data_IF_806849440391
#
_entry.id   IF_806849440391
#
_cell.length_a   1.000
_cell.length_b   1.000
_cell.length_c   1.000
_cell.angle_alpha   90.00
_cell.angle_beta   90.00
_cell.angle_gamma   90.00
#
_symmetry.space_group_name_H-M   'P 1'
#
loop_
_entity.id
_entity.type
_entity.pdbx_description
1 polymer ?
#
# COMPACT_ATOMS: atom_id res chain seq x y z
N UNK A 1 -3.11 17.89 8.93
CA UNK A 1 -2.67 17.52 7.11
C UNK A 1 -1.16 17.12 7.81
N UNK A 2 -0.18 17.55 8.64
CA UNK A 2 1.28 16.43 8.25
C UNK A 2 0.89 14.95 9.02
N UNK A 3 -0.18 14.68 9.83
CA UNK A 3 -0.14 13.18 10.04
C UNK A 3 -0.32 12.19 8.57
N UNK A 4 -1.88 12.76 7.91
CA UNK A 4 -1.99 12.20 6.52
C UNK A 4 -0.97 12.16 5.53
N UNK A 5 -0.33 13.13 5.36
CA UNK A 5 0.73 13.31 4.21
C UNK A 5 2.04 12.82 4.75
N UNK A 6 2.34 12.53 5.83
CA UNK A 6 3.69 11.59 6.49
C UNK A 6 3.12 9.95 6.20
N UNK A 7 1.57 10.03 6.77
CA UNK A 7 1.29 8.51 6.09
C UNK A 7 1.62 7.91 4.98
N UNK A 8 0.42 9.06 4.01
CA UNK A 8 0.88 8.52 2.56
C UNK A 8 2.44 8.59 1.89
N UNK A 9 3.16 9.64 2.80
CA UNK A 9 4.17 9.33 2.33
C UNK A 9 5.42 7.79 2.55
N UNK A 10 4.95 7.55 3.58
CA UNK A 10 5.27 5.95 4.15
C UNK A 10 4.96 5.05 3.39
N UNK A 11 4.04 4.79 2.81
CA UNK A 11 2.99 4.27 1.94
C UNK A 11 4.12 3.99 0.51
N UNK A 12 4.14 5.46 -0.41
CA UNK A 12 4.74 5.70 -1.14
C UNK A 12 6.47 5.42 -1.06
N UNK A 13 7.36 5.45 -0.02
CA UNK A 13 8.53 5.10 0.11
C UNK A 13 9.03 4.03 0.51
N UNK A 14 8.27 3.49 1.65
CA UNK A 14 8.33 2.07 2.59
C UNK A 14 7.09 0.68 1.80
N UNK A 15 6.08 1.08 2.07
CA UNK A 15 5.36 -0.04 2.45
C UNK A 15 4.73 -0.58 0.45
N UNK A 16 4.78 0.23 -0.24
CA UNK A 16 4.73 -0.20 -1.32
C UNK A 16 5.67 -1.01 -2.37
N UNK A 17 6.92 -0.27 -1.73
CA UNK A 17 8.01 -0.66 -2.16
C UNK A 17 8.22 -2.40 -1.37
N UNK A 18 8.25 -2.41 -0.19
CA UNK A 18 7.99 -3.88 0.45
C UNK A 18 6.98 -4.66 -0.11
N UNK A 19 5.54 -4.56 -0.55
CA UNK A 19 4.75 -5.20 -0.97
C UNK A 19 5.40 -5.92 -2.88
N UNK A 20 5.68 -5.02 -3.24
CA UNK A 20 6.18 -5.50 -4.36
C UNK A 20 7.34 -6.64 -3.98
N UNK A 21 8.24 -6.64 -2.58
CA UNK A 21 9.31 -7.74 -2.43
C UNK A 21 8.33 -8.43 -2.47
N UNK A 22 7.73 -8.51 -1.88
CA UNK A 22 6.61 -9.79 -1.26
C UNK A 22 6.17 -10.81 -2.37
N UNK A 23 5.24 -10.02 -2.81
CA UNK A 23 4.77 -10.53 -4.47
C UNK A 23 6.11 -11.16 -5.50
N UNK A 24 7.39 -10.39 -5.21
CA UNK A 24 8.47 -10.99 -5.90
C UNK A 24 8.95 -12.29 -5.33
N UNK A 25 9.17 -12.26 -4.24
CA UNK A 25 9.60 -13.81 -3.57
C UNK A 25 8.82 -14.81 -3.03
N UNK A 26 7.56 -14.60 -3.04
CA UNK A 26 5.94 -14.99 -3.11
C UNK A 26 6.67 -16.14 -4.98
N UNK A 27 6.24 -15.45 -6.07
CA UNK A 27 6.84 -15.67 -6.88
C UNK A 27 7.61 -16.62 -7.65
N UNK A 28 8.98 -16.04 -7.08
CA UNK A 28 10.36 -16.66 -6.98
C UNK A 28 9.91 -18.27 -6.71
N UNK A 29 9.49 -18.14 -4.64
CA UNK A 29 9.84 -19.35 -4.18
C UNK A 29 8.71 -20.50 -4.30
N UNK A 30 8.06 -20.04 -5.28
CA UNK A 30 6.60 -21.22 -5.93
C UNK A 30 7.19 -21.66 -7.08
N UNK A 31 7.66 -20.80 -7.88
CA UNK A 31 7.92 -21.42 -8.86
C UNK A 31 9.27 -22.63 -8.77
N UNK A 32 10.32 -22.23 -7.89
CA UNK A 32 10.92 -23.07 -7.22
C UNK A 32 10.70 -24.01 -6.64
N UNK A 33 9.16 -24.25 -6.21
CA UNK A 33 8.58 -25.49 -5.31
C UNK A 33 8.69 -25.30 -3.90
N UNK A 34 9.66 -23.98 -3.73
CA UNK A 34 10.17 -23.81 -2.10
C UNK A 34 9.27 -23.93 -0.87
N UNK A 35 8.04 -22.97 -1.84
CA UNK A 35 6.83 -22.76 -1.09
C UNK A 35 5.47 -23.62 -1.86
N UNK A 36 4.71 -23.99 -1.16
CA UNK A 36 3.01 -24.02 -1.27
C UNK A 36 2.00 -23.07 -2.14
N UNK A 37 1.08 -23.69 -2.59
CA UNK A 37 0.45 -22.66 -3.33
C UNK A 37 -0.44 -22.06 -2.40
N UNK A 38 -0.69 -22.45 -1.07
CA UNK A 38 -1.43 -21.41 -0.11
C UNK A 38 -0.63 -20.32 0.54
N UNK A 39 0.95 -20.79 0.68
CA UNK A 39 1.80 -19.82 1.07
C UNK A 39 2.20 -18.99 0.01
N UNK A 40 2.01 -19.34 -1.28
CA UNK A 40 2.07 -18.22 -2.34
C UNK A 40 1.15 -17.64 -2.17
N UNK A 41 -0.50 -17.64 -2.13
CA UNK A 41 -1.86 -17.20 -1.77
C UNK A 41 -1.55 -16.02 -1.06
N UNK A 42 -0.84 -16.65 0.06
CA UNK A 42 -0.80 -15.37 1.61
C UNK A 42 0.26 -14.54 1.10
N UNK A 43 1.04 -14.78 0.18
CA UNK A 43 2.17 -13.61 -0.29
C UNK A 43 1.26 -12.44 -0.83
N UNK A 44 0.52 -13.26 -1.62
CA UNK A 44 -0.28 -11.80 -2.62
C UNK A 44 -1.48 -11.51 -1.80
N UNK A 45 -1.87 -11.62 -0.72
CA UNK A 45 -2.99 -11.29 -0.04
C UNK A 45 -2.40 -10.33 0.86
N UNK A 46 -1.24 -10.50 1.62
CA UNK A 46 -0.54 -9.61 2.11
C UNK A 46 0.02 -8.56 1.19
N UNK A 47 0.42 -8.28 0.45
CA UNK A 47 0.65 -7.54 -0.53
C UNK A 47 -0.75 -6.82 -1.23
N UNK A 48 -1.54 -7.10 -1.68
CA UNK A 48 -3.03 -6.35 -1.58
C UNK A 48 -3.25 -6.01 -0.65
N UNK A 49 -3.41 -6.32 0.11
CA UNK A 49 -3.81 -5.51 1.71
C UNK A 49 -2.80 -3.98 2.08
N UNK A 50 -1.55 -4.43 1.86
CA UNK A 50 -0.38 -3.26 1.98
C UNK A 50 -1.23 -2.15 0.51
N UNK A 51 -1.62 -2.79 -0.55
CA UNK A 51 -2.03 -1.75 -1.63
C UNK A 51 -3.47 -0.91 -1.28
N UNK A 52 -4.45 -1.63 -0.86
CA UNK A 52 -5.84 -1.18 -0.72
C UNK A 52 -5.64 -0.18 0.83
N UNK A 53 -4.52 -0.16 1.67
CA UNK A 53 -4.07 0.63 3.04
C UNK A 53 -3.55 2.09 2.26
N UNK A 54 -3.11 1.93 1.03
CA UNK A 54 -2.22 3.07 0.83
C UNK A 54 -3.42 3.81 -0.08
N UNK A 55 -4.26 2.91 -1.19
CA UNK A 55 -5.29 3.58 -1.55
C UNK A 55 -6.10 4.29 -0.52
N UNK A 56 -6.60 3.56 0.64
CA UNK A 56 -7.18 4.53 1.66
C UNK A 56 -6.69 5.43 2.25
N UNK A 57 -5.48 5.54 2.84
CA UNK A 57 -4.80 6.92 3.02
C UNK A 57 -4.50 7.69 1.81
N UNK A 58 -4.21 7.70 0.60
CA UNK A 58 -4.56 8.63 -0.39
C UNK A 58 -6.00 9.17 -0.69
N UNK A 59 -6.87 8.48 -0.80
CA UNK A 59 -8.06 9.08 -0.60
C UNK A 59 -8.16 9.88 0.80
N UNK A 60 -8.30 9.35 1.91
CA UNK A 60 -8.13 10.08 2.96
C UNK A 60 -7.49 11.20 3.06
N UNK A 61 -6.28 11.38 2.58
CA UNK A 61 -5.30 12.94 2.31
C UNK A 61 -5.72 13.64 1.01
N UNK A 62 -6.91 13.12 -0.26
CA UNK A 62 -7.30 14.04 -1.46
C UNK A 62 -8.48 14.57 -0.21
N UNK A 63 -9.61 14.00 0.27
CA UNK A 63 -10.52 15.26 1.50
C UNK A 63 -9.98 15.54 2.16
N UNK A 64 -9.09 15.83 3.03
CA UNK A 64 -8.40 17.01 3.76
C UNK A 64 -7.84 18.40 2.65
N UNK A 65 -7.43 17.86 1.75
CA UNK A 65 -6.89 18.88 1.01
C UNK A 65 -8.39 19.38 0.04
N UNK A 66 -8.98 19.04 -0.34
CA UNK A 66 -10.58 19.44 -0.73
C UNK A 66 -10.89 20.44 0.25
N UNK A 67 -11.12 19.42 1.36
CA UNK A 67 -12.15 20.00 2.64
C UNK A 67 -11.33 21.85 2.76
N UNK A 68 -9.61 21.87 3.02
CA UNK A 68 -9.16 22.83 3.54
C UNK A 68 -9.00 24.29 1.89
N UNK A 69 -9.17 23.37 0.74
CA UNK A 69 -9.50 24.34 -0.61
C UNK A 69 -10.97 25.34 -0.22
N UNK A 70 -12.18 24.47 0.09
CA UNK A 70 -13.20 24.76 0.36
C UNK A 70 -13.37 25.69 1.97
N UNK A 71 -12.65 25.59 2.50
CA UNK A 71 -12.62 26.39 4.00
C UNK A 71 -11.91 27.58 3.60
N UNK A 72 -10.91 27.86 2.29
CA UNK A 72 -10.03 29.03 2.33
C UNK A 72 -10.85 29.81 0.99
N UNK A 73 -11.94 29.30 0.20
CA UNK A 73 -12.70 30.01 -0.52
C UNK A 73 -12.26 29.78 -1.88
N UNK A 74 -11.34 28.82 -1.77
CA UNK A 74 -10.26 27.86 -3.26
C UNK A 74 -10.64 26.98 -3.72
#
# INVERSE_FOLDING_TARGET
MNLAKSKLEYFEKTANPNAAIIIRNANTSYSNGDISYIEYMQGMQMAREIKLDYFASLNRYNEIVINLQYLMNK
#
